data_IF_574962265617
#
_entry.id   IF_574962265617
#
_cell.length_a   1.000
_cell.length_b   1.000
_cell.length_c   1.000
_cell.angle_alpha   90.00
_cell.angle_beta   90.00
_cell.angle_gamma   90.00
#
_symmetry.space_group_name_H-M   'P 1'
#
loop_
_entity.id
_entity.type
_entity.pdbx_description
1 polymer ?
#
# COMPACT_ATOMS: atom_id res chain seq x y z
N UNK A 1 15.19 17.81 7.54
CA UNK A 1 15.37 16.79 6.43
C UNK A 1 13.98 17.04 5.49
N UNK A 2 14.37 17.30 4.61
CA UNK A 2 13.05 17.27 3.88
C UNK A 2 13.11 16.19 2.47
N UNK A 3 12.10 15.02 3.83
CA UNK A 3 12.44 13.60 2.40
C UNK A 3 11.67 13.82 1.28
N UNK A 4 12.22 14.37 0.23
CA UNK A 4 11.41 14.27 -1.41
C UNK A 4 10.99 12.63 -1.20
N UNK A 5 9.88 12.51 -1.00
CA UNK A 5 9.12 11.64 -1.42
C UNK A 5 9.36 11.40 -3.43
N UNK A 6 9.82 10.47 -4.05
CA UNK A 6 9.59 10.11 -5.56
C UNK A 6 8.13 10.40 -5.70
N UNK A 7 7.69 10.57 -6.70
CA UNK A 7 6.39 10.57 -7.04
C UNK A 7 5.30 9.41 -7.08
N UNK A 8 6.08 8.28 -7.43
CA UNK A 8 6.17 6.67 -7.30
C UNK A 8 5.21 6.41 -6.37
N UNK A 9 6.33 7.20 -5.00
CA UNK A 9 5.78 6.37 -3.66
C UNK A 9 4.68 7.36 -3.11
N UNK A 10 4.42 8.50 -3.24
CA UNK A 10 3.24 8.98 -3.44
C UNK A 10 1.89 8.51 -3.86
N UNK A 11 1.96 7.84 -5.01
CA UNK A 11 1.37 7.30 -5.48
C UNK A 11 0.94 6.04 -4.98
N UNK A 12 1.61 5.43 -4.50
CA UNK A 12 1.80 4.08 -4.31
C UNK A 12 0.88 4.24 -2.63
N UNK A 13 1.27 5.54 -1.82
CA UNK A 13 1.19 5.98 -0.58
C UNK A 13 -0.76 6.10 -0.50
N UNK A 14 -1.38 6.56 -1.95
CA UNK A 14 -2.72 7.07 -2.07
C UNK A 14 -3.26 5.96 -2.13
N UNK A 15 -2.55 4.70 -3.17
CA UNK A 15 -3.00 3.72 -3.31
C UNK A 15 -3.65 2.90 -2.11
N UNK A 16 -2.76 2.65 -1.27
CA UNK A 16 -2.59 2.28 0.29
C UNK A 16 -3.85 3.12 1.07
N UNK A 17 -4.10 4.24 0.70
CA UNK A 17 -4.65 5.02 1.73
C UNK A 17 -6.12 4.75 1.30
N UNK A 18 -6.48 4.31 -0.20
CA UNK A 18 -7.89 3.99 -0.45
C UNK A 18 -8.36 3.37 -0.12
N UNK A 19 -7.23 1.72 -0.04
CA UNK A 19 -7.38 0.74 0.33
C UNK A 19 -8.04 0.03 1.72
N UNK A 20 -7.35 1.06 2.81
CA UNK A 20 -7.47 1.40 4.08
C UNK A 20 -8.71 1.74 4.32
N UNK A 21 -9.26 2.59 3.53
CA UNK A 21 -10.45 3.41 3.29
C UNK A 21 -11.86 2.52 2.79
N UNK A 22 -11.16 1.25 2.37
CA UNK A 22 -12.52 0.88 1.46
C UNK A 22 -12.84 1.49 0.20
N UNK A 23 -12.29 2.19 -0.05
CA UNK A 23 -12.36 2.79 -1.65
C UNK A 23 -12.02 2.10 -2.64
N UNK A 24 -10.95 1.07 -2.48
CA UNK A 24 -10.51 0.65 -3.55
C UNK A 24 -9.86 -1.12 -2.91
N UNK A 25 -10.72 -2.24 -3.51
CA UNK A 25 -10.00 -3.45 -3.35
C UNK A 25 -8.95 -3.65 -3.65
N UNK A 26 -7.78 -4.92 -3.04
CA UNK A 26 -6.68 -4.67 -3.16
C UNK A 26 -6.51 -5.50 -4.48
N UNK A 27 -7.60 -5.86 -4.97
CA UNK A 27 -7.02 -6.77 -6.72
C UNK A 27 -7.04 -5.58 -7.97
N UNK A 28 -8.22 -4.41 -7.53
CA UNK A 28 -7.75 -3.29 -8.52
C UNK A 28 -6.68 -2.46 -7.88
N UNK A 29 -6.36 -2.34 -7.04
CA UNK A 29 -5.00 -1.56 -6.67
C UNK A 29 -3.99 -2.39 -7.02
N UNK A 30 -3.70 -3.91 -7.21
CA UNK A 30 -3.00 -4.49 -7.26
C UNK A 30 -2.50 -4.32 -9.50
N UNK A 31 -3.73 -4.37 -9.68
CA UNK A 31 -3.86 -3.67 -11.49
C UNK A 31 -3.48 -2.41 -11.51
N UNK A 32 -3.51 -1.22 -10.48
CA UNK A 32 -3.63 0.00 -11.26
C UNK A 32 -2.00 -0.03 -10.67
N UNK A 33 -1.62 -0.81 -9.80
CA UNK A 33 0.06 -0.46 -9.56
C UNK A 33 0.92 -1.45 -10.24
N UNK A 34 -0.16 -2.23 -11.95
CA UNK A 34 0.55 -3.04 -12.06
C UNK A 34 1.58 -4.43 -11.75
N UNK A 35 1.28 -4.64 -10.29
CA UNK A 35 2.10 -5.76 -9.78
C UNK A 35 1.38 -7.06 -9.62
N UNK A 36 2.04 -8.23 -9.72
CA UNK A 36 1.03 -9.26 -8.95
C UNK A 36 0.83 -8.92 -7.56
N UNK A 37 -0.16 -9.72 -7.45
CA UNK A 37 -1.48 -10.02 -5.63
C UNK A 37 -0.27 -9.77 -4.90
N UNK A 38 0.84 -10.78 -5.64
CA UNK A 38 1.71 -11.22 -4.39
C UNK A 38 2.89 -10.43 -3.55
N UNK A 39 3.32 -9.81 -4.94
CA UNK A 39 3.96 -8.46 -5.05
C UNK A 39 3.76 -7.44 -4.24
N UNK A 40 1.92 -6.81 -4.69
CA UNK A 40 1.28 -5.90 -4.26
C UNK A 40 1.77 -6.06 -2.65
N UNK A 41 1.15 -7.69 -2.23
CA UNK A 41 0.93 -7.80 -0.61
C UNK A 41 2.52 -7.71 -0.19
N UNK A 42 3.58 -7.88 -0.34
CA UNK A 42 4.87 -7.87 -0.12
C UNK A 42 5.28 -6.07 0.18
N UNK A 43 5.05 -5.49 -0.90
CA UNK A 43 5.42 -3.85 -1.29
C UNK A 43 4.66 -3.11 -0.32
N UNK A 44 3.16 -3.83 0.88
CA UNK A 44 2.55 -3.17 1.31
C UNK A 44 3.28 -3.48 2.54
N UNK A 45 3.30 -4.78 2.80
CA UNK A 45 4.31 -5.20 4.64
C UNK A 45 5.44 -4.26 4.23
N UNK A 46 6.48 -4.32 3.33
CA UNK A 46 7.65 -3.64 3.53
C UNK A 46 7.80 -2.12 3.78
N UNK A 47 6.38 -1.32 3.16
CA UNK A 47 6.16 0.43 3.69
C UNK A 47 5.88 0.38 4.82
N UNK A 48 4.77 -0.52 5.19
CA UNK A 48 3.91 -0.66 6.50
C UNK A 48 5.39 -0.70 7.75
N UNK A 49 6.35 -1.69 7.45
CA UNK A 49 6.82 -2.18 8.58
C UNK A 49 8.27 -1.05 8.35
N UNK A 50 7.86 -0.08 7.02
CA UNK A 50 8.87 1.29 7.09
C UNK A 50 8.16 2.63 7.82
N UNK A 51 6.86 2.39 8.32
CA UNK A 51 6.14 3.57 8.94
C UNK A 51 5.97 3.21 10.32
N UNK A 52 6.55 1.97 10.88
CA UNK A 52 6.74 1.91 12.21
C UNK A 52 5.34 1.44 12.70
N UNK A 53 4.26 1.11 11.96
CA UNK A 53 3.19 1.16 12.67
C UNK A 53 2.06 -0.37 12.76
N UNK A 54 1.58 -0.71 14.01
CA UNK A 54 1.24 -2.19 14.35
C UNK A 54 0.06 -2.04 14.13
N UNK A 55 -0.51 -2.68 12.78
CA UNK A 55 -1.91 -3.10 12.42
C UNK A 55 -2.19 -3.65 10.93
N UNK A 56 -0.65 -4.78 11.06
CA UNK A 56 -0.87 -5.97 9.55
C UNK A 56 -2.29 -6.53 9.90
N UNK A 57 -2.97 -6.99 10.83
CA UNK A 57 -3.95 -7.82 11.05
C UNK A 57 -5.20 -7.41 10.75
N UNK A 58 -5.43 -6.06 10.45
CA UNK A 58 -6.79 -5.89 9.68
C UNK A 58 -6.79 -5.67 8.21
N UNK A 59 -5.79 -5.67 7.32
CA UNK A 59 -5.79 -5.24 5.74
C UNK A 59 -5.88 -6.73 5.07
N UNK A 60 -6.03 -8.03 5.78
CA UNK A 60 -6.05 -9.25 5.37
C UNK A 60 -7.44 -9.58 5.79
N UNK A 61 -7.94 -9.19 6.55
CA UNK A 61 -10.28 -9.65 7.09
C UNK A 61 -10.91 -9.25 5.92
N UNK A 62 -10.31 -8.74 4.65
CA UNK A 62 -11.81 -8.30 3.70
C UNK A 62 -11.02 -9.28 2.55
#
# INVERSE_FOLDING_TARGET
MLITMSEKDIYRFKVLSDIREKRLRQVDAAVILNVSGLTFKRIIIDMINYMGNISTIFLFDI
#
